data_IF_775382231830
#
_entry.id   IF_775382231830
#
_cell.length_a   1.000
_cell.length_b   1.000
_cell.length_c   1.000
_cell.angle_alpha   90.00
_cell.angle_beta   90.00
_cell.angle_gamma   90.00
#
_symmetry.space_group_name_H-M   'P 1'
#
loop_
_entity.id
_entity.type
_entity.pdbx_description
1 polymer ?
#
# COMPACT_ATOMS: atom_id res chain seq x y z
N UNK A 1 -13.61 15.33 1.95
CA UNK A 1 -12.83 14.40 2.19
C UNK A 1 -11.58 14.91 3.41
N UNK A 2 -11.18 14.16 4.44
CA UNK A 2 -10.11 14.11 5.22
C UNK A 2 -8.85 14.18 4.64
N UNK A 3 -7.83 14.97 5.25
CA UNK A 3 -6.45 14.95 4.45
C UNK A 3 -5.21 14.77 5.67
N UNK A 4 -4.61 14.66 4.93
CA UNK A 4 -2.92 13.87 5.85
C UNK A 4 -1.79 15.05 5.32
N UNK A 5 -0.74 15.98 5.88
CA UNK A 5 0.10 16.03 5.23
C UNK A 5 0.91 15.82 4.99
N UNK A 6 1.55 15.52 4.25
CA UNK A 6 3.40 14.40 4.10
C UNK A 6 4.01 15.38 4.70
N UNK A 7 4.76 14.83 5.76
CA UNK A 7 5.61 15.09 6.62
C UNK A 7 7.43 16.09 6.17
N UNK A 8 7.56 17.36 6.59
CA UNK A 8 8.10 18.19 6.33
C UNK A 8 8.10 18.65 4.63
N UNK A 9 6.78 18.33 3.73
CA UNK A 9 6.39 19.12 2.77
C UNK A 9 5.19 19.94 2.95
N UNK A 10 4.75 20.56 1.74
CA UNK A 10 3.84 21.10 1.17
C UNK A 10 2.37 20.24 1.07
N UNK A 11 2.86 19.43 0.40
CA UNK A 11 1.85 18.40 0.01
C UNK A 11 0.94 17.92 0.91
N UNK A 12 -0.60 17.74 0.81
CA UNK A 12 -1.81 17.57 1.03
C UNK A 12 -2.23 16.76 0.19
N UNK A 13 -2.63 15.12 0.91
CA UNK A 13 -3.09 14.05 0.69
C UNK A 13 -4.35 13.66 1.35
N UNK A 14 -5.73 13.03 0.40
CA UNK A 14 -6.25 12.31 0.80
C UNK A 14 -6.40 11.65 1.66
N UNK A 15 -6.43 11.46 3.19
CA UNK A 15 -6.17 10.07 4.13
C UNK A 15 -6.79 8.98 3.66
N UNK A 16 -7.56 8.71 2.30
CA UNK A 16 -7.88 7.15 1.69
C UNK A 16 -6.86 7.64 0.27
N UNK A 17 -6.07 6.46 0.03
CA UNK A 17 -4.81 6.80 -1.61
C UNK A 17 -5.64 5.22 -2.47
N UNK A 18 -5.51 5.76 -3.26
CA UNK A 18 -5.63 4.50 -4.37
C UNK A 18 -4.28 3.55 -4.45
N UNK A 19 -4.33 1.96 -3.84
CA UNK A 19 -3.46 0.99 -4.24
C UNK A 19 -3.61 0.80 -5.54
N UNK A 20 -2.67 0.94 -6.42
CA UNK A 20 -2.89 0.35 -7.89
C UNK A 20 -2.16 -1.21 -8.26
N UNK A 21 -1.66 -1.52 -7.00
CA UNK A 21 -1.18 -3.27 -7.11
C UNK A 21 -1.81 -4.07 -8.03
N UNK A 22 -3.49 -4.07 -7.81
CA UNK A 22 -4.09 -5.61 -8.59
C UNK A 22 -5.03 -4.50 -9.93
N UNK A 23 -4.41 -3.25 -10.06
CA UNK A 23 -4.23 -3.02 -11.67
C UNK A 23 -3.12 -3.04 -12.62
N UNK A 24 -2.27 -3.24 -12.50
CA UNK A 24 -0.58 -4.02 -12.93
C UNK A 24 -1.45 -5.32 -13.83
N UNK A 25 -1.90 -6.01 -12.77
CA UNK A 25 -2.44 -7.06 -13.15
C UNK A 25 -1.88 -8.45 -12.94
N UNK A 26 -0.40 -8.75 -12.81
CA UNK A 26 0.43 -9.92 -12.30
C UNK A 26 0.47 -10.03 -10.92
N UNK A 27 0.28 -11.13 -10.56
CA UNK A 27 -0.45 -11.57 -8.74
C UNK A 27 -1.84 -11.69 -8.99
N UNK A 28 -2.32 -10.84 -9.71
CA UNK A 28 -4.41 -10.97 -9.47
C UNK A 28 -4.90 -11.85 -10.63
N UNK A 29 -4.65 -12.39 -11.30
CA UNK A 29 -5.68 -12.86 -12.53
C UNK A 29 -5.51 -12.15 -13.45
N UNK A 30 -4.59 -10.98 -13.59
CA UNK A 30 -4.86 -10.32 -15.44
C UNK A 30 -5.31 -8.80 -14.93
N UNK A 31 -5.62 -7.95 -15.78
CA UNK A 31 -5.83 -6.71 -15.84
C UNK A 31 -6.67 -6.39 -17.24
N UNK A 32 -7.71 -5.60 -17.76
CA UNK A 32 -8.06 -5.06 -18.54
C UNK A 32 -8.02 -3.61 -18.29
N UNK A 33 -7.15 -2.85 -19.63
CA UNK A 33 -6.58 -1.55 -19.52
C UNK A 33 -7.70 -0.67 -19.48
N UNK A 34 -8.72 -0.74 -19.83
CA UNK A 34 -10.08 0.80 -20.25
C UNK A 34 -10.23 0.55 -18.26
N UNK A 35 -10.40 -0.45 -18.01
CA UNK A 35 -11.21 -0.77 -16.77
C UNK A 35 -10.06 -0.27 -15.88
N UNK A 36 -8.80 -0.33 -15.96
CA UNK A 36 -8.25 -0.12 -15.13
C UNK A 36 -7.88 1.75 -15.04
N UNK A 37 -7.81 2.23 -16.44
CA UNK A 37 -7.94 3.65 -16.16
C UNK A 37 -9.01 4.32 -15.41
N UNK A 38 -10.09 4.03 -15.85
CA UNK A 38 -11.32 4.03 -15.52
C UNK A 38 -11.61 4.16 -13.93
N UNK A 39 -10.90 2.99 -13.33
CA UNK A 39 -11.08 2.91 -11.66
C UNK A 39 -9.90 4.26 -11.61
N UNK A 40 -8.83 4.41 -12.05
CA UNK A 40 -7.78 5.59 -11.16
C UNK A 40 -8.86 7.20 -10.97
N UNK A 41 -9.61 7.05 -12.87
CA UNK A 41 -10.25 7.94 -12.72
C UNK A 41 -11.36 8.58 -12.12
N UNK A 42 -11.88 7.03 -11.88
CA UNK A 42 -13.36 6.98 -10.83
C UNK A 42 -12.64 7.69 -9.45
N UNK A 43 -11.85 7.22 -9.16
CA UNK A 43 -11.13 7.68 -7.65
C UNK A 43 -10.82 8.71 -7.68
N UNK A 44 -10.30 9.65 -8.21
CA UNK A 44 -9.93 10.87 -8.59
C UNK A 44 -11.36 11.67 -8.54
N UNK A 45 -12.09 10.83 -9.28
CA UNK A 45 -13.68 12.24 -9.18
C UNK A 45 -14.43 11.63 -7.87
N UNK A 46 -13.76 10.49 -6.88
CA UNK A 46 -14.39 10.72 -5.36
C UNK A 46 -13.41 11.46 -4.49
N UNK A 47 -12.91 12.22 -5.07
CA UNK A 47 -11.83 13.03 -4.38
C UNK A 47 -10.05 12.13 -3.59
N UNK A 48 -9.92 11.26 -4.34
CA UNK A 48 -8.91 10.42 -3.96
C UNK A 48 -7.99 11.11 -4.64
N UNK A 49 -6.64 12.53 -3.97
CA UNK A 49 -5.45 12.73 -4.06
C UNK A 49 -4.20 12.34 -4.31
N UNK A 50 -3.86 10.82 -3.46
CA UNK A 50 -2.87 10.13 -3.65
C UNK A 50 -2.92 8.74 -4.39
N UNK A 51 -2.02 8.91 -5.98
CA UNK A 51 -2.38 7.51 -6.33
C UNK A 51 -0.65 6.31 -6.12
N UNK A 52 -1.01 5.28 -5.21
CA UNK A 52 0.14 4.78 -5.25
C UNK A 52 0.09 3.63 -6.23
N UNK A 53 1.31 3.64 -6.41
CA UNK A 53 1.81 2.76 -7.93
C UNK A 53 3.32 2.06 -7.14
N UNK A 54 4.08 1.34 -8.43
CA UNK A 54 5.27 0.57 -8.37
C UNK A 54 5.53 0.29 -10.20
N UNK A 55 7.01 0.01 -10.33
CA UNK A 55 7.33 -0.07 -11.52
C UNK A 55 7.20 -1.89 -11.88
N UNK A 56 7.02 -2.79 -10.47
CA UNK A 56 7.34 -4.25 -10.75
C UNK A 56 5.35 -4.66 -10.54
N UNK A 57 4.14 -3.44 -10.61
CA UNK A 57 2.72 -4.07 -10.87
C UNK A 57 2.86 -4.28 -12.28
N UNK A 58 3.00 -5.45 -12.58
CA UNK A 58 2.76 -5.74 -14.00
C UNK A 58 3.81 -5.01 -15.03
N UNK A 59 5.21 -5.29 -14.16
CA UNK A 59 6.63 -4.72 -14.85
C UNK A 59 6.22 -3.21 -15.95
N UNK A 60 5.46 -2.51 -14.95
CA UNK A 60 5.77 -0.92 -15.36
C UNK A 60 4.16 -0.75 -16.15
N UNK A 61 3.24 -2.04 -16.17
CA UNK A 61 1.97 -1.41 -16.63
C UNK A 61 1.06 -0.76 -15.53
N UNK A 62 0.87 -1.01 -14.34
CA UNK A 62 0.37 0.26 -13.42
C UNK A 62 0.92 1.24 -13.59
N UNK A 63 2.22 2.00 -13.46
CA UNK A 63 2.56 3.18 -13.74
C UNK A 63 1.94 3.78 -15.45
N UNK A 64 1.62 3.15 -16.01
CA UNK A 64 1.60 3.40 -17.84
C UNK A 64 -0.03 3.93 -17.55
N UNK A 65 -0.61 3.46 -17.27
CA UNK A 65 -2.41 3.13 -16.88
C UNK A 65 -2.35 4.14 -16.04
N UNK A 66 -1.63 4.87 -14.52
CA UNK A 66 -1.72 5.83 -13.89
C UNK A 66 -1.60 6.92 -14.49
N UNK A 67 -0.67 7.40 -15.38
CA UNK A 67 0.15 8.13 -16.04
C UNK A 67 -0.97 8.36 -17.02
N UNK A 68 -1.30 7.63 -18.04
CA UNK A 68 -2.40 7.88 -18.91
C UNK A 68 -3.93 8.24 -18.71
N UNK A 69 -4.15 7.39 -17.46
CA UNK A 69 -5.27 8.32 -16.42
C UNK A 69 -5.55 9.78 -16.02
N UNK A 70 -4.24 10.08 -15.85
CA UNK A 70 -4.21 11.21 -15.11
C UNK A 70 -4.46 12.43 -16.65
N UNK A 71 -3.24 11.86 -17.43
CA UNK A 71 -3.12 13.12 -18.59
C UNK A 71 -4.40 13.79 -19.13
N UNK A 72 -5.21 12.11 -19.37
CA UNK A 72 -6.60 12.85 -19.75
C UNK A 72 -7.54 13.26 -19.23
N UNK A 73 -7.19 13.27 -17.46
CA UNK A 73 -8.65 13.80 -16.50
C UNK A 73 -8.26 14.95 -15.55
N UNK A 74 -7.32 15.23 -15.24
CA UNK A 74 -7.16 16.30 -14.08
C UNK A 74 -5.89 16.55 -14.70
N UNK A 75 -5.41 18.27 -13.90
CA UNK A 75 -4.35 18.84 -13.73
C UNK A 75 -3.35 17.79 -13.50
N UNK A 76 -2.27 17.73 -13.47
CA UNK A 76 -0.97 16.37 -12.82
C UNK A 76 -0.55 16.67 -11.44
N UNK A 77 -0.64 18.49 -10.83
CA UNK A 77 -0.82 19.08 -9.76
C UNK A 77 -1.63 18.97 -8.73
N UNK A 78 -3.28 18.45 -9.05
CA UNK A 78 -4.51 18.19 -8.47
C UNK A 78 -4.06 16.50 -7.41
N UNK A 79 -3.19 15.56 -8.16
CA UNK A 79 -2.78 14.37 -7.75
C UNK A 79 -1.39 14.35 -7.19
N UNK A 80 -1.48 13.50 -6.33
CA UNK A 80 -0.05 12.91 -5.40
C UNK A 80 0.28 11.62 -5.81
N UNK A 81 1.24 11.34 -6.95
CA UNK A 81 1.46 10.22 -7.53
C UNK A 81 2.95 9.71 -6.32
N UNK A 82 3.01 8.22 -5.84
CA UNK A 82 3.66 7.95 -4.93
C UNK A 82 3.61 6.49 -5.75
N UNK A 83 5.54 6.12 -6.26
CA UNK A 83 6.07 5.08 -6.71
C UNK A 83 6.89 4.84 -5.65
N UNK A 84 8.03 3.20 -6.47
CA UNK A 84 8.99 3.27 -6.23
C UNK A 84 9.87 2.49 -6.69
N UNK A 85 11.23 2.00 -6.03
CA UNK A 85 12.42 1.65 -6.73
C UNK A 85 12.84 0.28 -5.71
N UNK A 86 13.83 -0.06 -6.19
CA UNK A 86 14.97 -0.82 -5.02
C UNK A 86 14.20 -2.51 -5.62
N UNK A 87 13.04 -2.78 -6.63
CA UNK A 87 12.68 -4.15 -7.17
C UNK A 87 13.33 -4.09 -8.61
N UNK A 88 14.03 -4.86 -9.00
CA UNK A 88 14.00 -5.14 -10.40
C UNK A 88 13.47 -6.70 -10.78
N UNK A 89 13.74 -7.10 -12.01
CA UNK A 89 13.24 -8.50 -12.24
C UNK A 89 13.51 -8.85 -13.65
N UNK A 90 13.97 -10.21 -14.05
CA UNK A 90 14.18 -11.01 -15.18
C UNK A 90 12.98 -11.72 -15.23
N UNK A 91 12.74 -11.82 -16.51
CA UNK A 91 11.01 -12.49 -16.91
C UNK A 91 9.97 -11.97 -15.88
N UNK A 92 9.67 -13.24 -15.49
CA UNK A 92 9.12 -12.94 -14.36
C UNK A 92 8.96 -13.02 -12.83
N UNK A 93 10.49 -13.35 -12.52
CA UNK A 93 11.00 -13.43 -11.41
C UNK A 93 11.64 -11.87 -10.99
N UNK A 94 10.96 -11.48 -10.00
CA UNK A 94 10.98 -10.28 -9.14
C UNK A 94 11.78 -10.07 -7.80
N UNK A 95 13.27 -9.46 -8.07
CA UNK A 95 14.18 -9.44 -6.73
C UNK A 95 14.58 -8.27 -6.12
N UNK A 96 15.43 -7.70 -5.23
CA UNK A 96 15.69 -6.82 -4.44
C UNK A 96 16.98 -6.28 -5.33
N UNK A 97 17.06 -4.81 -6.00
CA UNK A 97 18.06 -4.13 -5.84
C UNK A 97 18.14 -2.68 -6.03
N UNK A 98 18.41 -2.22 -4.81
CA UNK A 98 18.63 -1.01 -4.65
C UNK A 98 19.80 -0.57 -5.07
N UNK A 99 20.78 -0.61 -5.66
CA UNK A 99 21.93 -0.36 -6.07
C UNK A 99 21.88 1.39 -6.80
N UNK A 100 23.14 2.71 -6.58
CA UNK A 100 22.42 3.39 -6.91
C UNK A 100 22.08 3.50 -8.54
N UNK A 101 23.23 2.62 -9.41
CA UNK A 101 23.25 2.84 -11.25
C UNK A 101 21.57 2.43 -11.45
N UNK A 102 20.84 1.57 -9.95
CA UNK A 102 19.64 1.06 -10.52
C UNK A 102 18.69 2.19 -10.32
N UNK A 103 18.82 3.02 -8.90
CA UNK A 103 17.72 3.64 -8.57
C UNK A 103 17.78 5.16 -9.91
N UNK A 104 19.03 5.51 -10.69
CA UNK A 104 18.79 6.65 -11.99
C UNK A 104 18.09 5.69 -12.62
N UNK A 105 18.36 4.48 -12.81
CA UNK A 105 17.53 3.95 -14.36
C UNK A 105 15.86 3.67 -13.79
N UNK A 106 15.88 3.72 -13.06
CA UNK A 106 14.56 2.96 -12.60
C UNK A 106 13.55 4.63 -12.78
N UNK A 107 13.89 5.75 -12.11
CA UNK A 107 13.26 6.55 -11.70
C UNK A 107 13.33 7.37 -13.26
N UNK A 108 14.02 7.63 -14.07
CA UNK A 108 14.08 8.05 -15.74
C UNK A 108 13.08 7.14 -16.65
N UNK A 109 12.73 5.77 -16.13
CA UNK A 109 11.61 4.69 -16.93
C UNK A 109 10.19 5.25 -16.36
N UNK A 110 10.14 5.50 -14.54
CA UNK A 110 9.45 5.43 -14.42
C UNK A 110 8.59 6.65 -14.53
N UNK A 111 9.44 8.14 -14.68
CA UNK A 111 8.91 9.27 -15.26
C UNK A 111 8.30 9.35 -16.55
N UNK A 112 9.04 8.47 -17.54
CA UNK A 112 8.68 8.32 -18.95
C UNK A 112 6.93 7.93 -18.97
N UNK A 113 6.82 6.39 -17.79
CA UNK A 113 5.78 5.43 -17.94
C UNK A 113 4.91 6.33 -17.38
N UNK A 114 5.05 7.35 -16.12
CA UNK A 114 4.05 8.12 -15.90
C UNK A 114 3.71 9.46 -16.44
N UNK A 115 4.23 9.79 -17.55
CA UNK A 115 4.10 10.92 -18.81
C UNK A 115 4.55 12.24 -17.66
N UNK A 116 5.18 12.17 -16.78
CA UNK A 116 5.83 13.42 -15.55
C UNK A 116 7.04 13.79 -15.79
N UNK A 117 7.28 15.00 -15.22
CA UNK A 117 8.65 15.39 -14.73
C UNK A 117 9.08 15.02 -13.80
N UNK A 118 8.34 14.79 -12.46
CA UNK A 118 8.84 14.58 -11.50
C UNK A 118 7.93 13.70 -10.95
N UNK A 119 8.45 12.73 -9.58
CA UNK A 119 7.35 12.31 -8.35
C UNK A 119 7.25 13.13 -7.40
N UNK A 120 6.16 12.50 -6.85
CA UNK A 120 5.96 13.29 -5.38
C UNK A 120 6.62 12.60 -4.20
N UNK A 121 6.33 11.32 -4.36
CA UNK A 121 6.80 10.28 -3.44
C UNK A 121 7.54 9.46 -4.06
N UNK A 122 8.66 9.06 -3.46
CA UNK A 122 9.60 8.28 -4.27
C UNK A 122 10.04 7.20 -3.30
N UNK A 123 9.80 5.74 -2.72
CA UNK A 123 10.06 4.89 -1.87
C UNK A 123 11.19 3.55 -2.37
N UNK A 124 11.66 3.42 -1.47
CA UNK A 124 12.56 2.36 -1.36
C UNK A 124 11.35 1.13 -1.27
N UNK A 125 11.04 0.09 -2.17
CA UNK A 125 10.20 -0.59 -2.06
C UNK A 125 10.15 -1.95 -1.20
N UNK A 126 11.94 -2.02 -1.09
CA UNK A 126 11.97 -3.32 0.47
C UNK A 126 13.57 -3.30 0.10
N UNK A 127 13.49 -3.38 1.40
CA UNK A 127 15.51 -3.26 2.13
C UNK A 127 16.20 -4.16 1.29
N UNK A 128 17.51 -3.76 0.28
CA UNK A 128 18.00 -4.63 0.08
C UNK A 128 19.52 -5.15 0.73
N UNK A 129 19.49 -5.92 1.25
CA UNK A 129 20.36 -6.14 2.53
C UNK A 129 22.05 -6.77 1.80
N UNK A 130 22.01 -6.29 0.25
CA UNK A 130 23.41 -6.34 -0.18
C UNK A 130 23.60 -5.45 -1.12
N UNK A 131 23.04 -4.10 -0.83
CA UNK A 131 23.58 -2.91 -1.18
C UNK A 131 23.28 -1.80 0.22
N UNK A 132 24.28 -1.61 0.91
CA UNK A 132 24.41 -1.05 2.11
C UNK A 132 23.37 0.59 2.13
N UNK A 133 22.74 0.04 3.19
CA UNK A 133 21.51 1.14 3.42
C UNK A 133 22.23 2.83 3.01
N UNK A 134 23.26 3.06 3.59
CA UNK A 134 23.78 4.50 2.96
C UNK A 134 23.60 4.80 1.83
N UNK A 135 24.21 3.94 0.77
CA UNK A 135 24.40 4.33 -0.75
C UNK A 135 23.15 4.27 -1.58
N UNK A 136 22.07 3.30 -1.16
CA UNK A 136 20.49 3.89 -1.09
C UNK A 136 20.31 5.31 -0.44
N UNK A 137 20.22 5.47 0.40
CA UNK A 137 19.65 6.52 1.18
C UNK A 137 20.51 7.95 0.10
N UNK A 138 21.60 7.99 -0.01
CA UNK A 138 22.63 9.28 -0.81
C UNK A 138 21.91 9.28 -1.86
N UNK A 139 21.86 8.54 -2.40
CA UNK A 139 21.09 8.32 -3.64
C UNK A 139 19.55 8.81 -4.13
N UNK A 140 18.91 8.73 -2.84
CA UNK A 140 17.37 8.83 -3.05
C UNK A 140 17.49 10.42 -2.45
N UNK A 141 18.32 10.67 -1.56
CA UNK A 141 18.68 12.40 -1.37
C UNK A 141 19.08 13.14 -2.16
N UNK A 142 19.88 12.00 -3.17
CA UNK A 142 20.94 13.12 -4.09
C UNK A 142 19.55 13.44 -5.66
N UNK A 143 18.60 12.62 -6.16
CA UNK A 143 17.67 13.11 -6.51
C UNK A 143 16.58 14.17 -6.02
N UNK A 144 16.60 13.96 -4.46
CA UNK A 144 15.49 14.86 -3.99
C UNK A 144 16.14 16.15 -4.12
N UNK A 145 17.92 16.51 -4.02
CA UNK A 145 18.55 17.54 -3.92
C UNK A 145 18.19 18.14 -5.52
N UNK A 146 17.98 17.35 -6.35
CA UNK A 146 18.32 17.42 -8.26
C UNK A 146 16.62 17.82 -8.66
N UNK A 147 15.64 17.32 -7.72
CA UNK A 147 14.28 18.25 -7.48
C UNK A 147 13.31 17.17 -8.36
N UNK A 148 13.57 15.87 -8.96
CA UNK A 148 12.94 14.74 -9.08
C UNK A 148 11.99 14.20 -8.63
N UNK A 149 12.48 14.08 -7.13
CA UNK A 149 11.54 13.66 -6.12
C UNK A 149 10.93 14.56 -5.25
N UNK A 150 9.97 15.09 -5.02
CA UNK A 150 9.33 16.01 -3.78
C UNK A 150 9.32 15.24 -2.27
N UNK A 151 9.41 13.83 -1.92
CA UNK A 151 9.87 13.34 -0.99
C UNK A 151 10.24 12.14 -1.04
N UNK A 152 11.18 11.80 0.05
CA UNK A 152 11.66 10.14 0.06
C UNK A 152 10.59 9.48 0.93
N UNK A 153 11.02 7.92 0.45
CA UNK A 153 9.99 7.12 1.36
C UNK A 153 10.64 5.89 1.47
N UNK A 154 10.48 4.96 2.14
CA UNK A 154 10.68 3.43 2.47
C UNK A 154 9.22 2.27 2.89
N UNK A 155 9.31 1.25 1.79
CA UNK A 155 7.93 0.46 2.54
C UNK A 155 8.85 -0.44 2.85
N UNK A 156 7.88 -1.84 3.69
CA UNK A 156 8.86 -2.92 4.70
C UNK A 156 9.76 -2.38 5.40
N UNK A 157 10.56 -1.22 5.98
CA UNK A 157 11.65 -1.16 6.50
C UNK A 157 11.21 -1.50 7.92
N UNK A 158 12.55 -2.03 8.50
CA UNK A 158 12.16 -2.08 10.30
C UNK A 158 12.90 -0.66 10.81
N UNK A 159 11.97 -0.25 12.15
CA UNK A 159 12.61 0.86 12.90
C UNK A 159 14.30 0.68 12.47
N UNK A 160 15.11 -0.09 12.76
CA UNK A 160 16.41 0.16 12.81
C UNK A 160 17.24 0.90 11.19
N UNK A 161 16.31 -0.09 10.33
CA UNK A 161 16.77 0.37 9.03
C UNK A 161 16.71 1.73 8.50
N UNK A 162 15.14 1.76 9.28
CA UNK A 162 14.87 3.92 8.82
C UNK A 162 15.45 4.47 10.09
N UNK A 163 16.10 4.20 10.92
CA UNK A 163 17.19 4.89 11.19
C UNK A 163 18.33 5.12 10.86
N UNK A 164 18.74 3.99 10.65
CA UNK A 164 19.96 3.69 9.57
C UNK A 164 20.26 4.86 8.25
N UNK A 165 18.65 4.84 7.75
CA UNK A 165 18.78 5.43 6.71
C UNK A 165 18.49 7.16 6.67
N UNK A 166 17.77 7.48 8.06
CA UNK A 166 17.94 8.97 8.43
C UNK A 166 19.12 9.55 8.77
N UNK A 167 20.05 8.59 8.97
CA UNK A 167 21.87 9.25 9.14
C UNK A 167 21.69 9.65 7.69
N UNK A 168 21.26 9.18 6.74
CA UNK A 168 21.92 9.60 5.16
C UNK A 168 21.16 10.63 4.51
N UNK A 169 20.00 10.41 4.45
CA UNK A 169 18.93 11.42 4.05
C UNK A 169 17.78 11.68 5.13
N UNK A 170 16.73 12.64 4.55
CA UNK A 170 15.86 12.53 4.88
C UNK A 170 15.00 11.46 4.55
N UNK A 171 13.97 11.33 5.86
CA UNK A 171 12.79 10.15 5.26
C UNK A 171 10.95 11.03 5.71
N UNK A 172 10.67 10.84 4.81
CA UNK A 172 9.39 11.84 4.90
C UNK A 172 7.78 11.03 5.22
N UNK A 173 8.44 9.12 4.40
CA UNK A 173 7.20 8.44 4.47
C UNK A 173 7.50 7.26 4.77
N UNK A 174 6.65 6.37 5.28
CA UNK A 174 7.19 5.01 5.59
C UNK A 174 5.88 3.99 5.13
N UNK A 175 6.01 3.34 4.21
CA UNK A 175 4.70 2.29 3.82
C UNK A 175 5.13 0.96 4.55
N UNK A 176 4.46 0.34 5.45
CA UNK A 176 4.37 -0.39 5.94
C UNK A 176 3.09 -0.92 5.67
N UNK A 177 2.70 -2.63 5.83
CA UNK A 177 1.52 -3.64 6.02
C UNK A 177 0.46 -3.49 6.96
N UNK A 178 -0.72 -2.55 7.18
CA UNK A 178 -1.10 -2.91 7.99
C UNK A 178 -2.92 -2.97 8.20
N UNK A 179 -3.61 -3.74 8.62
CA UNK A 179 -4.84 -3.64 8.90
C UNK A 179 -5.17 -4.66 9.91
N UNK A 180 -6.69 -4.78 10.10
CA UNK A 180 -7.39 -5.52 11.27
C UNK A 180 -6.57 -7.02 11.49
N UNK A 181 -6.18 -7.91 10.54
CA UNK A 181 -5.54 -8.94 10.65
C UNK A 181 -4.11 -9.17 10.51
N UNK A 182 -3.84 -8.37 10.54
CA UNK A 182 -2.01 -8.19 10.28
C UNK A 182 -1.74 -6.56 11.33
N UNK A 183 -1.04 -6.83 12.28
CA UNK A 183 -0.63 -5.68 13.06
C UNK A 183 0.58 -5.43 13.48
N UNK A 184 1.61 -6.05 12.70
CA UNK A 184 2.78 -6.23 13.73
C UNK A 184 3.32 -4.95 13.51
N UNK A 185 3.29 -4.14 12.10
CA UNK A 185 3.70 -2.50 12.17
C UNK A 185 2.92 -1.68 13.46
N UNK A 186 2.00 -2.24 14.20
CA UNK A 186 1.55 -1.03 15.12
C UNK A 186 2.09 -1.15 16.10
N UNK A 187 3.16 -1.98 16.70
CA UNK A 187 4.37 -2.51 17.72
C UNK A 187 5.30 -1.28 17.71
N UNK A 188 5.74 -1.50 16.43
CA UNK A 188 7.02 -1.04 16.07
C UNK A 188 7.51 0.30 15.37
N UNK A 189 7.08 -0.05 14.09
CA UNK A 189 7.10 1.10 13.33
C UNK A 189 6.61 1.92 13.17
N UNK A 190 4.97 1.70 13.08
CA UNK A 190 4.31 2.87 13.34
C UNK A 190 4.16 3.95 14.62
N UNK A 191 4.51 3.43 15.89
CA UNK A 191 5.36 4.36 16.72
C UNK A 191 6.48 5.48 16.52
N UNK A 192 7.39 4.33 16.18
CA UNK A 192 8.64 5.04 15.20
C UNK A 192 8.21 6.20 14.75
N UNK A 193 7.60 6.32 13.58
CA UNK A 193 7.16 6.96 12.71
C UNK A 193 6.53 8.20 13.29
N UNK A 194 5.63 8.04 14.47
CA UNK A 194 5.15 9.19 14.91
C UNK A 194 6.10 9.99 15.51
N UNK A 195 6.89 9.10 16.84
CA UNK A 195 8.00 9.93 17.20
C UNK A 195 8.74 10.83 16.78
N UNK A 196 9.04 10.27 14.97
CA UNK A 196 10.06 10.98 14.24
C UNK A 196 9.37 11.73 13.34
N UNK A 197 7.81 12.19 13.28
CA UNK A 197 7.10 13.06 12.73
C UNK A 197 7.65 12.10 11.10
N UNK A 198 7.21 10.97 10.67
CA UNK A 198 7.04 10.41 9.57
C UNK A 198 5.87 10.34 8.93
N UNK A 199 5.48 10.19 8.35
CA UNK A 199 3.56 9.87 7.83
C UNK A 199 3.42 8.57 7.27
N UNK A 200 2.52 7.63 7.64
CA UNK A 200 2.78 6.81 7.42
C UNK A 200 1.50 6.35 6.32
N UNK A 201 1.88 5.85 5.11
CA UNK A 201 0.90 5.09 4.36
C UNK A 201 0.79 3.44 4.44
N UNK A 202 -0.26 3.25 5.30
CA UNK A 202 0.00 1.83 5.39
C UNK A 202 -0.72 0.95 4.17
N UNK A 203 -0.49 0.11 3.84
CA UNK A 203 -0.85 -0.70 2.71
C UNK A 203 -1.84 -2.02 2.95
N UNK A 204 -2.40 -2.68 2.78
CA UNK A 204 -3.42 -4.04 2.47
C UNK A 204 -4.50 -3.69 3.60
N UNK A 205 -4.97 -2.56 3.48
CA UNK A 205 -6.03 -2.57 4.41
C UNK A 205 -6.78 -2.74 4.60
N UNK A 206 -7.17 -3.59 3.23
CA UNK A 206 -8.42 -4.43 2.96
C UNK A 206 -7.75 -6.12 2.93
N UNK A 207 -6.78 -6.32 3.40
CA UNK A 207 -6.48 -7.47 3.75
C UNK A 207 -6.58 -8.19 2.33
N UNK A 208 -6.39 -8.14 1.09
CA UNK A 208 -6.15 -8.79 -0.02
C UNK A 208 -7.48 -9.10 -0.63
N UNK A 209 -8.35 -8.06 -0.11
CA UNK A 209 -9.89 -8.55 -0.22
C UNK A 209 -10.39 -9.61 1.01
N UNK A 210 -9.80 -9.85 2.03
CA UNK A 210 -10.95 -10.31 2.82
C UNK A 210 -11.66 -9.25 3.62
N UNK A 211 -11.33 -8.50 4.11
CA UNK A 211 -11.82 -7.39 4.82
C UNK A 211 -13.24 -7.02 4.20
N UNK A 212 -13.40 -7.16 2.37
CA UNK A 212 -14.52 -6.41 2.01
C UNK A 212 -15.91 -6.99 2.00
N UNK A 213 -15.87 -8.35 2.89
CA UNK A 213 -17.43 -8.91 3.21
C UNK A 213 -17.84 -9.49 1.95
N UNK A 214 -17.44 -9.55 0.88
CA UNK A 214 -17.77 -10.06 -0.18
C UNK A 214 -17.49 -11.60 -0.67
N UNK A 215 -16.50 -11.72 0.21
CA UNK A 215 -15.85 -13.13 0.17
C UNK A 215 -17.02 -14.18 0.68
N UNK A 216 -16.97 -15.41 0.20
CA UNK A 216 -17.24 -17.04 0.85
C UNK A 216 -16.58 -18.19 0.79
N UNK A 217 -17.22 -19.57 1.93
CA UNK A 217 -16.42 -20.30 1.55
C UNK A 217 -16.21 -21.26 0.26
N UNK A 218 -17.18 -20.29 -0.72
CA UNK A 218 -16.79 -21.18 -1.90
C UNK A 218 -16.39 -20.11 -3.26
N UNK A 219 -15.18 -18.91 -2.64
CA UNK A 219 -14.62 -18.17 -3.24
C UNK A 219 -13.58 -19.10 -3.72
N UNK A 220 -13.22 -18.65 -5.11
CA UNK A 220 -11.74 -19.29 -5.92
C UNK A 220 -11.60 -18.24 -6.14
N UNK A 221 -9.93 -18.63 -6.24
CA UNK A 221 -8.77 -17.83 -7.07
C UNK A 221 -8.44 -18.51 -7.94
N UNK A 222 -7.78 -17.94 -9.38
CA UNK A 222 -7.51 -18.75 -10.49
C UNK A 222 -5.80 -18.20 -10.73
N UNK A 223 -5.80 -18.76 -11.87
CA UNK A 223 -4.15 -17.90 -12.82
C UNK A 223 -3.29 -17.86 -11.62
N UNK A 224 -2.20 -16.33 -11.57
CA UNK A 224 -1.13 -16.08 -10.77
C UNK A 224 -1.60 -15.58 -9.84
N UNK A 225 -2.77 -15.54 -9.46
CA UNK A 225 -3.73 -14.91 -8.23
C UNK A 225 -3.04 -15.17 -6.99
N UNK A 226 -2.32 -14.15 -6.23
CA UNK A 226 -1.70 -14.57 -4.83
C UNK A 226 -2.51 -15.29 -3.60
N UNK A 227 -3.38 -14.71 -3.73
CA UNK A 227 -3.99 -15.50 -2.70
C UNK A 227 -4.27 -17.11 -2.74
N UNK A 228 -4.19 -17.91 -3.77
CA UNK A 228 -3.80 -19.19 -3.92
C UNK A 228 -2.87 -19.90 -3.32
N UNK A 229 -2.06 -19.09 -2.77
CA UNK A 229 -0.47 -19.58 -2.06
C UNK A 229 -0.31 -18.87 -0.52
N UNK A 230 -1.47 -18.17 -0.14
CA UNK A 230 -1.74 -16.88 1.03
C UNK A 230 -2.38 -17.85 2.43
N UNK A 231 -1.44 -18.02 2.95
CA UNK A 231 -2.08 -18.72 3.92
C UNK A 231 -3.78 -18.81 4.80
N UNK A 232 -3.65 -17.13 4.94
CA UNK A 232 -5.23 -16.93 5.04
C UNK A 232 -6.37 -17.45 4.42
N UNK A 233 -5.89 -17.42 3.22
CA UNK A 233 -7.07 -18.15 2.42
C UNK A 233 -7.26 -19.56 1.75
N UNK A 234 -6.66 -20.55 3.02
CA UNK A 234 -7.02 -21.80 3.17
C UNK A 234 -7.28 -22.41 4.07
N UNK A 235 -8.39 -23.47 4.22
CA UNK A 235 -8.32 -23.86 5.41
C UNK A 235 -7.30 -24.65 6.13
N UNK A 236 -7.81 -24.38 8.07
CA UNK A 236 -8.92 -23.89 8.46
C UNK A 236 -9.10 -22.38 8.86
N UNK A 237 -7.96 -21.57 7.85
CA UNK A 237 -7.32 -20.23 8.40
C UNK A 237 -8.99 -19.47 7.65
N UNK A 238 -9.05 -19.67 6.46
CA UNK A 238 -10.17 -18.77 5.41
C UNK A 238 -11.01 -18.73 6.07
N UNK A 239 -12.38 -19.95 7.16
CA UNK A 239 -13.78 -19.83 7.25
C UNK A 239 -13.57 -19.04 8.85
N UNK A 240 -12.10 -19.52 9.35
CA UNK A 240 -12.44 -18.55 10.74
C UNK A 240 -12.02 -16.82 10.46
N UNK A 241 -11.63 -16.25 9.35
CA UNK A 241 -11.70 -15.26 8.58
C UNK A 241 -12.43 -14.65 8.22
N UNK A 242 -13.37 -15.48 7.20
CA UNK A 242 -14.70 -14.90 7.15
C UNK A 242 -15.84 -14.85 8.33
N UNK A 243 -15.49 -15.85 9.09
CA UNK A 243 -16.81 -15.54 10.59
C UNK A 243 -16.25 -14.41 10.59
N UNK A 244 -14.98 -13.80 11.50
CA UNK A 244 -14.27 -12.62 11.94
C UNK A 244 -15.22 -11.36 11.34
N UNK A 245 -15.21 -11.56 9.73
CA UNK A 245 -15.36 -10.35 8.88
C UNK A 245 -17.14 -10.44 8.76
N UNK A 246 -17.51 -11.16 9.04
CA UNK A 246 -19.31 -11.39 8.82
C UNK A 246 -19.59 -10.67 10.42
N UNK A 247 -18.92 -10.82 11.09
CA UNK A 247 -19.18 -10.14 12.84
C UNK A 247 -19.05 -9.02 13.29
N UNK A 248 -17.93 -8.83 12.12
CA UNK A 248 -17.44 -7.45 12.15
C UNK A 248 -18.46 -6.23 10.90
N UNK A 249 -18.95 -7.02 10.16
CA UNK A 249 -20.15 -6.69 9.16
C UNK A 249 -21.27 -6.15 9.72
N UNK A 250 -21.34 -7.20 10.84
CA UNK A 250 -22.97 -6.99 11.72
C UNK A 250 -22.59 -5.82 12.68
N UNK A 251 -21.59 -5.99 13.16
CA UNK A 251 -21.43 -4.64 14.63
C UNK A 251 -21.20 -3.30 13.63
N UNK A 252 -20.33 -3.53 12.46
CA UNK A 252 -20.29 -2.17 11.66
C UNK A 252 -21.91 -1.34 10.94
N UNK A 253 -22.44 -2.47 10.28
CA UNK A 253 -23.93 -2.18 9.87
C UNK A 253 -24.97 -1.52 11.67
N UNK A 254 -24.74 -2.06 12.55
CA UNK A 254 -25.90 -1.43 13.46
C UNK A 254 -24.97 -0.55 13.83
N UNK A 255 -24.29 -0.41 14.46
CA UNK A 255 -23.62 0.94 15.08
C UNK A 255 -23.39 2.00 14.46
N UNK A 256 -22.79 2.10 13.13
CA UNK A 256 -22.27 2.93 12.31
C UNK A 256 -23.14 3.02 11.34
N UNK A 257 -23.87 1.75 10.64
CA UNK A 257 -24.10 2.30 9.16
C UNK A 257 -23.63 2.03 8.22
N UNK A 258 -22.74 1.67 8.65
CA UNK A 258 -21.34 1.27 7.81
C UNK A 258 -21.13 -0.45 7.34
N UNK A 259 -20.14 -0.49 6.16
CA UNK A 259 -19.57 -2.25 5.77
C UNK A 259 -18.60 -2.21 6.16
N UNK A 260 -18.14 -3.89 6.39
CA UNK A 260 -16.73 -4.02 7.53
C UNK A 260 -15.53 -3.30 6.67
N UNK A 261 -15.88 -3.14 4.97
CA UNK A 261 -14.02 -2.09 4.28
C UNK A 261 -14.18 -0.54 5.20
N UNK A 262 -15.25 -0.29 4.98
CA UNK A 262 -15.54 1.06 5.53
C UNK A 262 -14.95 1.00 7.39
N UNK A 263 -15.65 -0.15 7.55
CA UNK A 263 -14.84 0.09 9.45
C UNK A 263 -13.79 -0.41 9.32
N UNK A 264 -12.83 -1.75 8.34
CA UNK A 264 -10.98 -2.07 8.58
C UNK A 264 -10.55 -0.81 8.69
N UNK A 265 -11.17 0.36 7.07
CA UNK A 265 -10.31 1.50 6.84
C UNK A 265 -10.60 2.50 7.79
N UNK A 266 -11.27 2.39 8.59
CA UNK A 266 -11.72 3.25 9.39
C UNK A 266 -10.66 3.41 10.78
N UNK A 267 -10.48 1.55 10.97
CA UNK A 267 -9.61 1.56 12.24
C UNK A 267 -8.17 1.53 11.54
N UNK A 268 -7.99 1.48 10.65
CA UNK A 268 -5.70 1.80 10.46
C UNK A 268 -5.94 3.30 10.60
N UNK A 269 -7.16 4.24 10.20
CA UNK A 269 -6.63 5.40 10.18
C UNK A 269 -6.94 6.04 11.56
N UNK A 270 -7.81 5.47 12.57
CA UNK A 270 -8.16 5.62 13.78
C UNK A 270 -6.59 5.28 14.49
N UNK A 271 -6.25 4.13 14.17
CA UNK A 271 -5.12 3.85 15.24
C UNK A 271 -3.91 4.72 14.99
N UNK A 272 -3.84 5.39 15.71
CA UNK A 272 -2.51 5.63 16.27
C UNK A 272 -1.73 6.61 15.45
N UNK A 273 -1.84 7.02 14.20
CA UNK A 273 -1.72 7.93 13.41
C UNK A 273 -2.10 9.06 12.58
N UNK A 274 -1.39 10.43 11.89
CA UNK A 274 -2.17 10.69 11.04
C UNK A 274 -1.83 10.77 9.46
N UNK A 275 -1.60 8.78 9.41
CA UNK A 275 -1.56 8.84 8.13
C UNK A 275 -2.73 8.88 7.20
N UNK A 276 -2.14 7.94 6.22
CA UNK A 276 -2.70 7.19 4.92
C UNK A 276 -3.07 5.93 4.64
N UNK A 277 -4.15 5.30 4.88
CA UNK A 277 -4.47 4.26 4.48
C UNK A 277 -4.71 3.86 3.02
N UNK A 278 -4.09 3.29 2.20
CA UNK A 278 -4.31 2.39 0.98
C UNK A 278 -5.19 1.45 0.84
N UNK A 279 -6.17 1.72 -0.33
CA UNK A 279 -7.30 1.31 -0.46
C UNK A 279 -7.20 0.66 -2.07
N UNK A 280 -6.81 -0.48 -2.46
CA UNK A 280 -6.73 -0.77 -3.86
C UNK A 280 -8.18 -1.29 -4.67
N UNK A 281 -8.42 -1.05 -5.47
CA UNK A 281 -9.54 -1.22 -6.63
C UNK A 281 -8.92 -1.56 -7.64
N UNK A 282 -9.88 -2.04 -8.69
CA UNK A 282 -9.51 -2.78 -10.14
C UNK A 282 -10.75 -2.77 -11.13
N UNK A 283 -11.57 -1.81 -10.20
CA UNK A 283 -13.00 -1.41 -11.01
C UNK A 283 -13.35 -0.73 -11.04
N UNK A 284 -14.03 0.75 -11.32
CA UNK A 284 -14.66 1.95 -10.84
C UNK A 284 -15.42 2.12 -9.78
N UNK A 285 -16.76 0.63 -9.57
CA UNK A 285 -17.47 0.88 -8.79
C UNK A 285 -16.71 0.01 -7.23
N UNK A 286 -16.09 0.35 -7.37
CA UNK A 286 -14.97 -0.41 -6.09
C UNK A 286 -14.25 0.96 -5.07
N UNK A 287 -14.43 1.87 -5.97
CA UNK A 287 -14.02 3.36 -5.25
C UNK A 287 -15.34 3.93 -4.93
N UNK A 288 -16.35 3.71 -5.24
CA UNK A 288 -17.33 4.35 -4.60
C UNK A 288 -17.57 4.59 -2.96
N UNK A 289 -17.31 2.97 -2.65
CA UNK A 289 -17.62 3.07 -1.06
C UNK A 289 -16.16 4.17 -0.02
N UNK A 290 -15.54 4.55 -0.89
CA UNK A 290 -14.31 5.23 -0.32
C UNK A 290 -14.66 5.86 0.89
N UNK A 291 -15.22 7.23 -0.12
CA UNK A 291 -15.62 8.62 0.85
C UNK A 291 -16.30 8.16 2.24
N UNK A 292 -16.86 6.31 2.19
CA UNK A 292 -17.70 6.81 3.31
C UNK A 292 -16.95 5.62 4.03
N UNK A 293 -15.91 5.62 4.28
CA UNK A 293 -14.89 5.41 5.39
C UNK A 293 -14.07 6.58 6.03
N UNK A 294 -14.77 7.69 5.46
CA UNK A 294 -14.40 8.61 6.29
C UNK A 294 -15.20 9.82 6.90
N UNK A 295 -15.55 10.75 7.14
CA UNK A 295 -15.94 12.03 8.23
C UNK A 295 -16.61 11.15 9.69
N UNK A 296 -16.19 10.05 10.60
CA UNK A 296 -16.33 9.84 11.42
C UNK A 296 -15.06 8.83 12.30
N UNK A 297 -15.53 8.83 13.46
CA UNK A 297 -14.37 7.92 14.28
C UNK A 297 -14.62 6.59 14.90
N UNK A 298 -13.78 5.50 15.67
CA UNK A 298 -14.13 4.62 16.48
C UNK A 298 -13.50 5.23 17.82
N UNK A 299 -14.82 5.01 19.16
CA UNK A 299 -14.29 5.16 19.86
C UNK A 299 -13.49 3.99 20.41
N UNK A 300 -13.53 4.27 22.18
CA UNK A 300 -12.31 3.19 23.16
C UNK A 300 -13.27 2.07 23.21
N UNK A 301 -14.80 2.45 23.03
CA UNK A 301 -16.07 1.21 23.20
C UNK A 301 -15.54 0.60 21.64
N UNK A 302 -15.78 1.31 20.63
CA UNK A 302 -15.55 0.18 19.60
C UNK A 302 -14.44 -0.46 19.16
N UNK A 303 -13.27 -0.17 19.35
CA UNK A 303 -11.62 -0.78 19.74
C UNK A 303 -12.02 -1.66 20.51
N UNK A 304 -12.42 -1.75 22.03
CA UNK A 304 -12.83 -3.06 22.50
C UNK A 304 -13.31 -3.78 21.37
N UNK A 305 -14.75 -3.52 21.15
CA UNK A 305 -16.01 -4.61 20.73
C UNK A 305 -14.66 -5.51 19.17
N UNK A 306 -14.57 -4.48 18.45
CA UNK A 306 -13.48 -5.47 17.00
C UNK A 306 -12.33 -6.27 17.64
N UNK A 307 -11.33 -6.02 19.14
CA UNK A 307 -10.45 -6.76 19.55
C UNK A 307 -11.10 -8.28 19.91
N UNK A 308 -12.53 -7.57 20.53
CA UNK A 308 -12.81 -9.14 21.37
C UNK A 308 -13.89 -10.16 19.84
N UNK A 309 -14.42 -9.20 19.11
CA UNK A 309 -14.70 -10.10 17.94
C UNK A 309 -13.37 -10.73 17.27
N UNK A 310 -12.45 -10.45 16.98
CA UNK A 310 -11.42 -10.97 16.26
C UNK A 310 -10.66 -12.00 16.76
N UNK A 311 -10.76 -11.50 18.49
CA UNK A 311 -10.03 -12.75 19.31
C UNK A 311 -10.98 -13.53 19.19
N UNK A 312 -12.14 -13.72 19.29
CA UNK A 312 -13.50 -14.82 19.38
C UNK A 312 -13.38 -16.05 18.13
N UNK A 313 -12.81 -15.03 17.16
CA UNK A 313 -13.27 -16.05 15.91
C UNK A 313 -11.64 -16.47 15.17
N UNK A 314 -11.09 -15.45 15.27
CA UNK A 314 -9.61 -15.75 14.89
C UNK A 314 -8.62 -16.63 15.79
N UNK A 315 -9.14 -17.35 16.61
CA UNK A 315 -8.29 -17.99 17.59
C UNK A 315 -6.38 -18.36 17.54
N UNK A 316 -5.87 -18.72 16.08
CA UNK A 316 -5.03 -18.65 15.43
C UNK A 316 -4.65 -18.37 14.52
N UNK A 317 -3.74 -17.89 13.50
CA UNK A 317 -2.93 -17.13 13.04
C UNK A 317 -2.01 -17.84 12.55
N UNK A 318 -1.56 -18.05 10.48
CA UNK A 318 -0.99 -18.18 10.18
C UNK A 318 0.64 -18.21 10.50
N UNK A 319 1.46 -18.86 10.40
CA UNK A 319 3.13 -18.58 11.42
C UNK A 319 3.77 -17.67 10.29
N UNK A 320 2.97 -17.34 8.95
CA UNK A 320 4.10 -16.34 7.91
C UNK A 320 3.89 -14.81 8.31
N UNK A 321 4.49 -14.13 8.65
CA UNK A 321 4.00 -12.83 8.35
C UNK A 321 3.52 -12.42 6.90
N UNK A 322 3.01 -11.27 6.58
CA UNK A 322 2.88 -10.73 5.66
C UNK A 322 4.06 -10.60 4.57
N UNK A 323 4.53 -9.82 5.55
CA UNK A 323 6.02 -9.34 4.85
C UNK A 323 7.11 -10.50 4.42
N UNK A 324 6.98 -11.85 5.32
CA UNK A 324 7.65 -13.14 4.81
C UNK A 324 7.11 -13.23 3.61
N UNK A 325 6.11 -13.57 3.06
CA UNK A 325 5.20 -13.95 2.28
C UNK A 325 5.27 -13.19 0.84
N UNK A 326 5.44 -12.24 1.16
CA UNK A 326 5.28 -11.09 -0.38
C UNK A 326 7.01 -11.08 -0.21
N UNK A 327 8.15 -11.15 0.69
CA UNK A 327 9.23 -10.74 0.37
C UNK A 327 9.96 -11.04 -0.89
N UNK A 328 10.83 -10.27 -1.82
CA UNK A 328 11.22 -10.85 -3.00
C UNK A 328 12.70 -11.28 -2.55
N UNK A 329 13.04 -12.39 -3.23
CA UNK A 329 14.70 -12.49 -2.78
C UNK A 329 15.61 -11.63 -3.24
N UNK A 330 16.80 -12.07 -2.43
CA UNK A 330 18.07 -10.91 -2.88
C UNK A 330 18.21 -11.43 -4.43
N UNK A 331 19.21 -10.46 -5.09
CA UNK A 331 19.88 -10.50 -6.20
C UNK A 331 20.74 -11.97 -6.81
N UNK A 332 21.40 -12.05 -5.49
CA UNK A 332 22.80 -12.98 -5.70
C UNK A 332 21.78 -14.34 -5.43
N UNK A 333 20.42 -15.07 -5.30
CA UNK A 333 19.72 -15.81 -5.39
C UNK A 333 19.35 -16.21 -6.61
N UNK A 334 19.02 -14.92 -8.14
CA UNK A 334 18.87 -14.69 -9.15
C UNK A 334 19.59 -15.77 -10.50
N UNK A 335 19.32 -16.72 -10.76
CA UNK A 335 20.84 -17.54 -11.46
C UNK A 335 20.74 -16.58 -12.58
N UNK A 336 22.29 -16.60 -13.00
CA UNK A 336 22.18 -15.84 -14.58
C UNK A 336 21.63 -16.23 -15.95
#
# INVERSE_FOLDING_TARGET
>A
MEHARVADTDMKVSRIGLGTWAIGGSMWGGTDREVSIATVQAAIDNGITLIDTAPVYGFGTSERYVGEAIADHCDRDDVVIATKVGLNWKGKTIFRDSRPERIREEIEASLDRLQTDHIDIYQVHWPDDETPIQETAETMKELYDEGLIRAIGVSNFSFGQMNEFRHHAPLHVSQPPYNLFEREAGEDVIPYCAEHGITVLSYSGLCRGMLTGKLSPSSTFSGDDLRRKDPKFQSPYFERYLDAVKKLNEYALWRYSRTVMQLAIRWVLDFGHDGVALWGARTPEQTDPMPGALGWSLDKAAMGAIEEIIATHVTETPERSLASFLGPPHRSRISP
#
